data_IF_527140348166
#
_entry.id   IF_527140348166
#
_cell.length_a   1.000
_cell.length_b   1.000
_cell.length_c   1.000
_cell.angle_alpha   90.00
_cell.angle_beta   90.00
_cell.angle_gamma   90.00
#
_symmetry.space_group_name_H-M   'P 1'
#
loop_
_entity.id
_entity.type
_entity.pdbx_description
1 polymer ?
#
# COMPACT_ATOMS: atom_id res chain seq x y z
N UNK A 1 -2.45 -11.60 -18.69
CA UNK A 1 -2.95 -12.25 -17.44
C UNK A 1 -1.97 -11.70 -16.55
N UNK A 2 -2.61 -11.29 -15.09
CA UNK A 2 -2.29 -10.38 -13.96
C UNK A 2 -1.53 -11.48 -12.75
N UNK A 3 -1.16 -10.87 -12.54
CA UNK A 3 -0.25 -12.02 -11.20
C UNK A 3 -1.49 -12.49 -10.53
N UNK A 4 -1.49 -13.91 -10.64
CA UNK A 4 -2.74 -14.29 -9.56
C UNK A 4 -1.79 -15.00 -8.39
N UNK A 5 -1.62 -14.41 -7.45
CA UNK A 5 -0.95 -14.85 -6.35
C UNK A 5 -2.56 -15.31 -5.26
N UNK A 6 -2.98 -16.28 -5.29
CA UNK A 6 -4.11 -17.32 -4.86
C UNK A 6 -3.82 -17.11 -3.38
N UNK A 7 -4.91 -16.91 -2.31
CA UNK A 7 -4.93 -17.14 -0.83
C UNK A 7 -4.52 -19.09 -0.94
N UNK A 8 -3.58 -19.12 0.32
CA UNK A 8 -3.24 -18.21 1.51
C UNK A 8 -2.00 -17.42 1.08
N UNK A 9 -2.52 -16.50 1.29
CA UNK A 9 -1.08 -15.29 1.06
C UNK A 9 -0.76 -15.01 2.40
N UNK A 10 0.42 -15.13 2.99
CA UNK A 10 0.93 -15.53 3.91
C UNK A 10 1.75 -13.90 4.67
N UNK A 11 0.38 -13.50 4.97
CA UNK A 11 0.85 -12.14 5.67
C UNK A 11 0.15 -12.11 6.96
N UNK A 12 0.11 -11.56 8.13
CA UNK A 12 -0.63 -10.91 9.23
C UNK A 12 -2.32 -10.97 8.65
N UNK A 13 -3.01 -11.12 9.49
CA UNK A 13 -4.38 -10.74 9.45
C UNK A 13 -4.80 -9.10 9.56
N UNK A 14 -4.91 -7.99 8.25
CA UNK A 14 -4.97 -6.91 8.26
C UNK A 14 -5.95 -6.48 9.19
N UNK A 15 -5.76 -5.09 10.02
CA UNK A 15 -6.29 -3.93 11.01
C UNK A 15 -7.48 -3.61 9.95
N UNK A 16 -7.65 -3.62 8.89
CA UNK A 16 -8.40 -3.30 7.71
C UNK A 16 -8.53 -3.56 6.38
N UNK A 17 -9.54 -4.69 5.67
CA UNK A 17 -9.63 -5.11 4.71
C UNK A 17 -10.33 -4.34 3.61
N UNK A 18 -9.78 -3.42 2.45
CA UNK A 18 -10.54 -2.64 1.85
C UNK A 18 -10.90 -3.11 0.34
N UNK A 19 -10.03 -3.96 -0.25
CA UNK A 19 -10.43 -4.58 -1.48
C UNK A 19 -10.37 -6.30 -2.06
N UNK A 20 -10.79 -6.33 -2.36
CA UNK A 20 -11.31 -8.30 -2.53
C UNK A 20 -11.43 -8.63 -3.88
N UNK A 21 -10.51 -8.61 -4.57
CA UNK A 21 -10.28 -9.21 -6.20
C UNK A 21 -10.80 -10.20 -6.49
N UNK A 22 -11.75 -10.53 -7.47
CA UNK A 22 -11.83 -11.66 -7.84
C UNK A 22 -11.33 -12.39 -9.10
N UNK A 23 -10.97 -13.16 -9.54
CA UNK A 23 -10.39 -13.62 -11.16
C UNK A 23 -11.56 -14.52 -11.42
N UNK A 24 -11.07 -14.88 -12.82
CA UNK A 24 -12.02 -15.63 -13.89
C UNK A 24 -11.82 -16.97 -13.52
N UNK A 25 -10.78 -17.58 -13.09
CA UNK A 25 -10.52 -19.04 -12.13
C UNK A 25 -11.48 -19.28 -11.47
N UNK A 26 -12.16 -18.15 -10.55
CA UNK A 26 -12.89 -18.53 -9.46
C UNK A 26 -12.09 -17.99 -8.29
N UNK A 27 -10.93 -17.90 -8.00
CA UNK A 27 -9.93 -17.57 -7.15
C UNK A 27 -10.48 -16.08 -6.83
N UNK A 28 -10.17 -15.78 -5.29
CA UNK A 28 -10.25 -14.28 -4.72
C UNK A 28 -9.20 -14.52 -3.52
N UNK A 29 -8.69 -12.88 -3.63
CA UNK A 29 -7.89 -12.37 -2.99
C UNK A 29 -7.86 -11.31 -2.51
N UNK A 30 -7.04 -11.29 -0.98
CA UNK A 30 -7.14 -9.93 -0.55
C UNK A 30 -6.31 -8.89 -1.02
N UNK A 31 -6.99 -7.98 -1.85
CA UNK A 31 -6.10 -7.14 -2.85
C UNK A 31 -5.82 -5.90 -1.91
N UNK A 32 -6.62 -5.42 -0.97
CA UNK A 32 -6.37 -4.45 -0.26
C UNK A 32 -6.48 -4.37 0.82
N UNK A 33 -4.99 -3.79 1.61
CA UNK A 33 -4.72 -4.36 3.20
C UNK A 33 -4.20 -2.95 3.37
N UNK A 34 -4.72 -2.88 4.72
CA UNK A 34 -4.20 -1.89 5.81
C UNK A 34 -3.61 -2.85 7.08
N UNK A 35 -2.65 -2.25 7.91
CA UNK A 35 -2.06 -2.32 8.99
C UNK A 35 -1.29 -1.13 9.36
N UNK A 36 -0.77 -0.81 10.77
CA UNK A 36 -0.31 0.26 11.74
C UNK A 36 0.66 -0.75 12.51
N UNK A 37 2.02 -0.46 12.30
CA UNK A 37 3.12 -0.41 12.74
C UNK A 37 3.69 0.40 13.82
N UNK A 38 3.60 0.33 15.07
CA UNK A 38 4.34 1.55 15.77
C UNK A 38 3.43 2.69 15.45
N UNK A 39 3.84 3.55 14.95
CA UNK A 39 3.52 5.32 14.31
C UNK A 39 3.67 5.16 12.63
N UNK A 40 3.72 4.20 11.96
CA UNK A 40 3.08 3.94 11.08
C UNK A 40 2.07 3.26 10.87
N UNK A 41 1.87 3.60 8.97
CA UNK A 41 0.72 3.18 8.52
C UNK A 41 1.12 2.15 7.29
N UNK A 42 0.81 1.16 6.42
CA UNK A 42 1.56 0.17 5.46
C UNK A 42 -0.43 -0.19 4.75
N UNK A 43 -0.17 0.23 3.79
CA UNK A 43 -1.45 -0.51 2.62
C UNK A 43 -0.76 -1.09 1.58
N UNK A 44 -1.01 -1.85 1.89
CA UNK A 44 -0.71 -3.20 0.40
C UNK A 44 -1.75 -3.01 -0.69
N UNK A 45 -1.51 -2.88 -1.71
CA UNK A 45 -2.78 -3.24 -3.14
C UNK A 45 -1.79 -3.68 -4.32
N UNK A 46 -2.56 -4.88 -4.44
CA UNK A 46 -2.17 -6.10 -5.46
C UNK A 46 -2.28 -5.46 -7.01
N UNK A 47 -3.03 -4.63 -7.53
CA UNK A 47 -2.38 -4.60 -9.04
C UNK A 47 -1.63 -3.85 -9.54
N UNK A 48 -0.43 -4.35 -10.30
CA UNK A 48 0.85 -3.88 -10.81
C UNK A 48 1.50 -4.38 -11.36
N UNK A 49 0.94 -5.74 -12.19
CA UNK A 49 1.27 -6.33 -13.11
C UNK A 49 2.34 -5.63 -14.66
N UNK A 50 3.67 -5.47 -14.69
CA UNK A 50 4.17 -5.13 -16.07
C UNK A 50 3.96 -5.03 -17.01
N UNK A 51 3.37 -5.92 -17.32
CA UNK A 51 3.07 -5.95 -18.94
C UNK A 51 1.29 -5.40 -18.97
N UNK A 52 0.93 -4.71 -18.28
CA UNK A 52 -0.91 -4.04 -18.55
C UNK A 52 -0.11 -2.65 -18.00
N UNK A 53 -1.34 -1.62 -18.68
CA UNK A 53 -0.82 -0.34 -18.21
C UNK A 53 -1.69 -0.02 -17.02
N UNK A 54 -1.76 -1.01 -15.61
CA UNK A 54 -2.27 -0.83 -14.87
C UNK A 54 -2.38 0.58 -14.22
N UNK A 55 -1.15 1.26 -13.94
CA UNK A 55 -1.01 2.69 -13.40
C UNK A 55 -1.18 3.62 -14.39
N UNK A 56 -1.73 3.40 -15.10
CA UNK A 56 -1.91 4.88 -16.12
C UNK A 56 -3.56 4.53 -16.07
N UNK A 57 -4.62 3.82 -15.42
CA UNK A 57 -5.86 3.71 -14.78
C UNK A 57 -6.58 4.87 -13.59
N UNK A 58 -7.24 5.69 -13.95
CA UNK A 58 -7.25 7.21 -13.30
C UNK A 58 -7.74 6.81 -11.88
N UNK A 59 -8.47 5.90 -11.67
CA UNK A 59 -9.03 4.97 -11.07
C UNK A 59 -7.65 4.67 -9.51
N UNK A 60 -6.87 3.74 -10.49
CA UNK A 60 -5.58 3.06 -9.79
C UNK A 60 -4.78 4.17 -9.35
N UNK A 61 -4.76 5.32 -9.95
CA UNK A 61 -4.04 6.51 -9.61
C UNK A 61 -4.50 7.10 -8.43
N UNK A 62 -5.96 7.26 -8.66
CA UNK A 62 -6.83 8.05 -7.55
C UNK A 62 -6.53 6.95 -6.17
N UNK A 63 -6.68 5.58 -6.03
CA UNK A 63 -6.60 5.18 -5.00
C UNK A 63 -5.16 5.21 -4.41
N UNK A 64 -3.89 4.67 -5.55
CA UNK A 64 -2.64 4.93 -4.93
C UNK A 64 -2.02 6.46 -4.17
N UNK A 65 -2.58 7.47 -4.78
CA UNK A 65 -2.95 8.67 -3.87
C UNK A 65 -3.48 9.21 -2.43
N UNK A 66 -4.94 8.69 -2.24
CA UNK A 66 -5.53 7.91 -1.39
C UNK A 66 -4.29 7.59 -0.20
N UNK A 67 -3.98 6.55 -0.19
CA UNK A 67 -3.39 5.69 0.35
C UNK A 67 -1.92 6.41 0.68
N UNK A 68 -1.50 7.00 -0.15
CA UNK A 68 -0.22 8.10 0.00
C UNK A 68 -0.62 8.65 1.26
N UNK A 69 -1.59 9.51 1.00
CA UNK A 69 -2.37 10.84 1.93
C UNK A 69 -2.40 9.94 3.11
N UNK A 70 -3.53 8.47 3.46
CA UNK A 70 -3.87 7.95 4.65
C UNK A 70 -2.35 7.00 4.91
N UNK A 71 -1.78 7.20 4.50
CA UNK A 71 0.14 6.82 5.59
C UNK A 71 0.71 8.00 5.83
N UNK A 72 0.26 8.69 5.22
CA UNK A 72 0.98 10.03 5.41
C UNK A 72 1.46 10.24 7.48
N UNK A 73 2.51 10.71 8.56
CA UNK A 73 2.74 10.70 9.49
C UNK A 73 1.54 11.50 9.82
N UNK A 74 0.97 10.94 10.86
CA UNK A 74 -0.36 11.70 12.25
C UNK A 74 0.31 12.36 12.71
N UNK A 75 0.27 13.80 13.61
CA UNK A 75 0.49 14.20 14.52
C UNK A 75 0.46 13.48 15.92
N UNK A 76 1.39 12.75 16.68
CA UNK A 76 0.99 11.95 17.59
C UNK A 76 1.80 13.24 18.84
N UNK A 77 0.83 12.93 20.00
CA UNK A 77 0.81 13.25 21.47
C UNK A 77 2.34 13.16 21.96
N UNK A 78 3.07 11.93 21.92
CA UNK A 78 4.14 11.12 22.32
C UNK A 78 4.66 10.56 21.46
N UNK A 79 4.97 11.93 20.30
CA UNK A 79 6.62 11.72 19.32
C UNK A 79 7.47 12.07 20.43
N UNK A 80 7.98 10.93 21.17
CA UNK A 80 9.48 10.84 21.72
C UNK A 80 10.39 11.61 20.71
N UNK A 81 11.51 12.42 21.44
CA UNK A 81 12.25 13.15 20.76
C UNK A 81 13.32 12.11 19.77
N UNK A 82 13.41 12.75 18.85
CA UNK A 82 14.12 12.28 17.75
C UNK A 82 14.30 11.09 16.91
N UNK A 83 14.20 10.32 16.35
CA UNK A 83 14.64 9.83 14.98
C UNK A 83 15.02 11.19 14.29
N UNK A 84 16.40 10.83 13.92
CA UNK A 84 17.17 12.03 13.28
C UNK A 84 16.26 12.12 11.66
N UNK A 85 15.17 13.33 11.58
CA UNK A 85 14.77 13.50 10.41
C UNK A 85 15.94 13.57 9.49
N UNK A 86 16.07 12.60 8.37
CA UNK A 86 17.18 12.55 7.46
C UNK A 86 16.84 13.35 6.58
N UNK A 87 17.50 14.15 6.19
CA UNK A 87 17.94 15.54 5.22
C UNK A 87 16.76 14.53 3.83
N UNK A 88 16.00 15.62 3.62
CA UNK A 88 15.25 15.22 2.06
C UNK A 88 15.81 15.83 1.35
N UNK A 89 15.89 15.36 0.18
CA UNK A 89 16.67 16.01 -0.94
C UNK A 89 18.64 15.14 -1.01
N UNK A 90 18.67 14.12 -0.44
CA UNK A 90 19.72 13.67 -0.55
C UNK A 90 20.62 13.20 -1.89
N UNK A 91 19.28 13.16 -3.04
CA UNK A 91 19.34 12.85 -4.56
C UNK A 91 19.03 14.63 -5.79
N UNK A 92 19.35 15.21 -5.18
CA UNK A 92 19.32 16.59 -5.87
C UNK A 92 20.91 16.82 -6.35
N UNK A 93 21.60 16.43 -5.81
CA UNK A 93 22.48 17.06 -6.25
C UNK A 93 23.98 16.06 -6.80
N UNK A 94 23.23 15.01 -7.73
CA UNK A 94 24.48 14.36 -8.36
C UNK A 94 24.22 14.65 -9.89
#
# INVERSE_FOLDING_TARGET
MDEMYGEFFEVPEPDSLVFVSSFTGGEIMRSGMCWSRGLGRVFYFSPGHEEHPIYHQAEIQRILANAVLWCAPQPHAFATDAWPARETGWFENR
#
